data_IF_924888627463
#
_entry.id   IF_924888627463
#
_cell.length_a   1.000
_cell.length_b   1.000
_cell.length_c   1.000
_cell.angle_alpha   90.00
_cell.angle_beta   90.00
_cell.angle_gamma   90.00
#
_symmetry.space_group_name_H-M   'P 1'
#
loop_
_entity.id
_entity.type
_entity.pdbx_description
1 polymer ?
#
# COMPACT_ATOMS: atom_id res chain seq x y z
N UNK A 1 3.61 -20.53 11.96
CA UNK A 1 4.46 -19.45 11.33
C UNK A 1 5.14 -19.95 9.70
N UNK A 2 4.14 -21.28 9.45
CA UNK A 2 3.98 -21.44 7.70
C UNK A 2 3.09 -20.60 6.66
N UNK A 3 2.34 -20.36 7.56
CA UNK A 3 0.88 -19.57 6.64
C UNK A 3 1.12 -18.07 6.29
N UNK A 4 2.10 -17.60 6.64
CA UNK A 4 2.57 -16.52 5.78
C UNK A 4 3.49 -16.29 4.52
N UNK A 5 4.18 -16.81 4.61
CA UNK A 5 5.30 -17.40 3.07
C UNK A 5 4.43 -18.16 2.28
N UNK A 6 2.98 -19.13 2.65
CA UNK A 6 2.57 -19.49 1.62
C UNK A 6 1.73 -18.45 1.05
N UNK A 7 0.93 -17.66 1.63
CA UNK A 7 0.14 -16.43 1.18
C UNK A 7 1.17 -15.41 -0.11
N UNK A 8 2.27 -15.55 0.48
CA UNK A 8 3.07 -13.99 -0.20
C UNK A 8 3.93 -15.38 -1.35
N UNK A 9 4.02 -16.40 -1.48
CA UNK A 9 4.16 -17.13 -2.66
C UNK A 9 2.64 -17.43 -3.64
N UNK A 10 1.28 -17.19 -2.81
CA UNK A 10 0.70 -17.46 -3.49
C UNK A 10 0.32 -15.93 -4.61
N UNK A 11 0.50 -14.67 -3.54
CA UNK A 11 0.25 -13.25 -4.38
C UNK A 11 1.49 -13.58 -5.48
N UNK A 12 2.65 -13.93 -5.29
CA UNK A 12 3.90 -13.92 -6.33
C UNK A 12 3.22 -14.99 -7.47
N UNK A 13 2.42 -16.22 -7.47
CA UNK A 13 1.72 -16.90 -8.52
C UNK A 13 0.98 -15.97 -9.19
N UNK A 14 -0.31 -15.50 -8.18
CA UNK A 14 -1.10 -14.88 -9.02
C UNK A 14 -0.68 -13.71 -10.19
N UNK A 15 0.61 -12.65 -9.61
CA UNK A 15 1.51 -11.67 -10.32
C UNK A 15 1.77 -12.42 -11.56
N UNK A 16 2.36 -13.76 -11.53
CA UNK A 16 3.44 -14.53 -12.47
C UNK A 16 2.27 -14.48 -13.59
N UNK A 17 1.32 -14.85 -13.51
CA UNK A 17 0.06 -15.04 -14.28
C UNK A 17 -0.68 -13.95 -14.99
N UNK A 18 -0.72 -12.79 -14.58
CA UNK A 18 -0.97 -11.47 -14.70
C UNK A 18 -0.39 -10.07 -14.23
N UNK A 19 0.97 -10.18 -14.72
CA UNK A 19 1.80 -9.30 -14.50
C UNK A 19 1.55 -7.92 -14.64
N UNK A 20 0.59 -7.33 -15.49
CA UNK A 20 0.25 -6.07 -15.57
C UNK A 20 -0.92 -6.12 -14.99
N UNK A 21 -2.15 -6.40 -14.79
CA UNK A 21 -3.37 -5.93 -14.56
C UNK A 21 -3.67 -6.91 -13.05
N UNK A 22 -2.98 -7.93 -12.74
CA UNK A 22 -2.81 -8.87 -11.76
C UNK A 22 -4.40 -9.50 -11.81
N UNK A 23 -4.95 -10.42 -11.21
CA UNK A 23 -6.11 -10.79 -10.88
C UNK A 23 -7.45 -9.97 -10.83
N UNK A 24 -7.51 -9.16 -10.61
CA UNK A 24 -8.84 -8.31 -10.16
C UNK A 24 -8.81 -7.93 -8.45
N UNK A 25 -9.47 -6.58 -8.60
CA UNK A 25 -9.43 -6.34 -6.68
C UNK A 25 -10.62 -7.17 -6.31
N UNK A 26 -10.34 -7.15 -5.19
CA UNK A 26 -10.73 -8.52 -4.11
C UNK A 26 -11.26 -9.96 -4.99
N UNK A 27 -9.34 -9.93 -5.79
CA UNK A 27 -9.54 -11.49 -6.00
C UNK A 27 -8.93 -12.54 -5.54
N UNK A 28 -8.27 -11.90 -4.22
CA UNK A 28 -6.95 -12.51 -3.96
C UNK A 28 -7.73 -14.15 -3.42
N UNK A 29 -8.54 -13.85 -2.70
CA UNK A 29 -8.92 -14.80 -1.74
C UNK A 29 -9.58 -15.95 -2.83
N UNK A 30 -10.08 -15.96 -4.28
CA UNK A 30 -10.85 -16.51 -5.23
C UNK A 30 -9.24 -17.35 -5.37
N UNK A 31 -8.96 -16.37 -5.87
CA UNK A 31 -7.14 -17.15 -6.95
C UNK A 31 -6.64 -18.16 -5.80
N UNK A 32 -6.26 -17.97 -4.52
CA UNK A 32 -5.27 -18.00 -3.65
C UNK A 32 -5.26 -19.30 -3.32
N UNK A 33 -6.54 -20.30 -3.40
CA UNK A 33 -6.05 -22.00 -3.28
C UNK A 33 -5.75 -22.83 -4.55
N UNK A 34 -5.87 -21.71 -5.67
CA UNK A 34 -5.52 -22.77 -6.76
C UNK A 34 -3.82 -22.26 -6.97
N UNK A 35 -2.89 -21.42 -6.32
CA UNK A 35 -2.27 -20.85 -6.16
C UNK A 35 -1.25 -21.50 -4.83
N UNK A 36 -1.85 -22.06 -3.61
CA UNK A 36 -1.39 -22.50 -2.66
C UNK A 36 -1.40 -23.79 -2.62
N UNK A 37 -0.40 -23.97 -2.35
CA UNK A 37 0.88 -25.68 -2.54
C UNK A 37 -0.74 -26.25 -1.78
N UNK A 38 -1.39 -27.88 -2.21
CA UNK A 38 -1.59 -29.12 -1.28
C UNK A 38 -1.56 -28.90 0.60
N UNK A 39 -0.36 -27.90 0.94
CA UNK A 39 -0.32 -28.51 2.46
C UNK A 39 -0.77 -27.16 3.92
N UNK A 40 -1.71 -25.94 2.40
CA UNK A 40 -2.71 -25.21 2.91
C UNK A 40 -4.00 -26.18 2.94
N UNK A 41 -4.53 -26.86 1.62
CA UNK A 41 -5.52 -27.70 2.37
C UNK A 41 -5.56 -28.73 3.40
N UNK A 42 -4.25 -29.13 4.19
CA UNK A 42 -4.14 -30.27 5.23
C UNK A 42 -4.27 -29.16 6.05
N UNK A 43 -3.78 -28.08 6.16
CA UNK A 43 -3.70 -27.40 7.58
C UNK A 43 -4.53 -27.09 8.63
N UNK A 44 -5.83 -26.87 8.24
CA UNK A 44 -6.94 -26.61 8.71
C UNK A 44 -7.58 -27.76 9.55
N UNK A 45 -7.28 -28.66 10.51
CA UNK A 45 -7.98 -29.29 11.18
C UNK A 45 -8.15 -28.57 12.65
N UNK A 46 -9.03 -28.52 12.58
CA UNK A 46 -9.60 -28.43 14.52
C UNK A 46 -10.37 -29.69 14.46
N UNK A 47 -9.41 -30.44 15.03
CA UNK A 47 -10.11 -31.96 15.83
C UNK A 47 -10.76 -31.72 16.62
N UNK A 48 -12.17 -30.86 16.89
CA UNK A 48 -12.97 -30.52 18.15
C UNK A 48 -14.18 -31.20 17.29
N UNK A 49 -14.54 -32.00 18.56
CA UNK A 49 -15.74 -33.16 18.60
C UNK A 49 -16.98 -32.05 18.59
N UNK A 50 -17.67 -31.91 17.26
CA UNK A 50 -18.85 -31.23 16.65
C UNK A 50 -19.28 -30.22 15.97
N UNK A 51 -17.64 -29.49 15.84
CA UNK A 51 -18.02 -27.93 15.40
C UNK A 51 -17.72 -28.59 13.96
N UNK A 52 -18.43 -27.98 12.91
CA UNK A 52 -19.13 -28.16 11.65
C UNK A 52 -17.91 -26.94 10.97
N UNK A 53 -17.35 -27.43 10.00
CA UNK A 53 -15.66 -26.88 9.26
C UNK A 53 -16.19 -25.49 9.20
N UNK A 54 -15.66 -24.26 9.99
CA UNK A 54 -15.76 -23.11 9.37
C UNK A 54 -13.79 -22.68 9.26
N UNK A 55 -13.90 -22.75 7.88
CA UNK A 55 -12.42 -22.25 7.27
C UNK A 55 -12.88 -20.23 7.70
N UNK A 56 -11.57 -20.07 8.07
CA UNK A 56 -11.42 -18.60 8.01
C UNK A 56 -10.91 -18.06 6.88
N UNK A 57 -11.37 -17.47 6.08
CA UNK A 57 -11.50 -16.88 5.16
C UNK A 57 -10.05 -15.65 5.77
N UNK A 58 -8.99 -16.14 5.03
CA UNK A 58 -7.16 -15.27 5.01
C UNK A 58 -7.79 -14.12 3.86
N UNK A 59 -8.06 -13.58 4.30
CA UNK A 59 -8.54 -12.35 2.92
C UNK A 59 -7.67 -11.42 2.15
N UNK A 60 -6.00 -11.62 2.75
CA UNK A 60 -4.67 -10.79 2.49
C UNK A 60 -3.78 -11.37 2.68
N UNK A 61 -2.29 -11.03 1.77
CA UNK A 61 -1.00 -11.57 2.10
C UNK A 61 -0.08 -10.91 3.42
N UNK A 62 -1.12 -9.99 4.32
CA UNK A 62 -1.05 -9.53 4.92
C UNK A 62 0.24 -8.18 4.98
N UNK A 63 0.10 -7.81 3.68
CA UNK A 63 1.67 -6.90 3.08
C UNK A 63 1.05 -6.57 1.98
N UNK A 64 0.45 -4.93 2.26
CA UNK A 64 0.02 -4.18 1.11
C UNK A 64 0.05 -4.48 -0.12
N UNK A 65 1.77 -4.09 -0.46
CA UNK A 65 3.08 -4.15 -1.80
C UNK A 65 1.82 -5.44 -2.18
N UNK A 66 2.03 -7.03 -1.66
CA UNK A 66 1.97 -8.21 -2.33
C UNK A 66 0.36 -8.15 -2.87
N UNK A 67 -0.52 -7.36 -1.88
CA UNK A 67 -1.36 -7.26 -1.96
C UNK A 67 -1.98 -6.99 -3.74
N UNK A 68 -1.61 -5.58 -3.85
CA UNK A 68 -1.89 -4.41 -4.71
C UNK A 68 -1.26 -5.16 -6.36
N UNK A 69 0.56 -5.74 -5.99
CA UNK A 69 0.43 -6.79 -7.00
C UNK A 69 0.21 -7.91 -7.60
N UNK A 70 -0.67 -8.41 -6.50
CA UNK A 70 -1.37 -9.67 -6.67
C UNK A 70 -2.87 -9.42 -7.77
N UNK A 71 -3.69 -8.42 -7.22
CA UNK A 71 -4.69 -8.01 -7.64
C UNK A 71 -4.59 -7.08 -9.14
N UNK A 72 -3.53 -6.15 -9.00
CA UNK A 72 -3.95 -4.51 -9.79
C UNK A 72 -2.22 -4.65 -10.80
N UNK A 73 -1.69 -5.69 -10.56
CA UNK A 73 -0.33 -5.78 -11.10
C UNK A 73 0.22 -4.75 -11.22
N UNK A 74 1.29 -4.86 -12.05
CA UNK A 74 2.41 -3.62 -11.93
C UNK A 74 1.27 -2.11 -12.53
N UNK A 75 0.47 -2.28 -13.64
CA UNK A 75 -0.08 -0.81 -13.49
C UNK A 75 -1.04 -0.34 -12.49
N UNK A 76 -1.67 -1.24 -11.18
CA UNK A 76 -2.09 -0.53 -10.45
C UNK A 76 -0.72 -0.46 -9.13
N UNK A 77 -0.05 -0.96 -8.72
CA UNK A 77 1.15 -0.71 -7.75
C UNK A 77 1.83 0.62 -8.41
N UNK A 78 2.45 0.48 -9.83
CA UNK A 78 2.51 1.98 -10.25
C UNK A 78 2.07 3.42 -10.56
N UNK A 79 0.77 3.34 -10.68
CA UNK A 79 -0.19 4.27 -10.06
C UNK A 79 -0.91 4.72 -8.75
N UNK A 80 -0.44 3.36 -7.54
CA UNK A 80 -0.61 4.00 -6.34
C UNK A 80 0.60 4.37 -5.85
N UNK A 81 1.63 3.00 -5.81
CA UNK A 81 3.15 3.78 -5.13
C UNK A 81 3.83 4.75 -5.80
N UNK A 82 3.58 5.45 -6.97
CA UNK A 82 4.20 6.00 -8.04
C UNK A 82 3.41 7.30 -7.81
N UNK A 83 2.28 7.41 -7.55
CA UNK A 83 1.35 8.75 -6.96
C UNK A 83 1.80 9.56 -6.02
N UNK A 84 1.64 8.33 -4.53
CA UNK A 84 2.57 8.84 -3.24
C UNK A 84 4.16 9.27 -3.55
N UNK A 85 4.99 8.59 -4.51
CA UNK A 85 6.43 8.66 -4.45
C UNK A 85 6.48 10.13 -5.00
N UNK A 86 5.49 10.57 -6.23
CA UNK A 86 5.46 11.61 -6.96
C UNK A 86 5.61 13.14 -6.29
N UNK A 87 4.13 12.87 -5.37
CA UNK A 87 3.96 14.02 -4.34
C UNK A 87 5.05 14.02 -3.13
N UNK A 88 6.00 13.12 -2.80
CA UNK A 88 7.08 13.32 -1.90
C UNK A 88 7.92 14.08 -2.88
N UNK A 89 8.49 13.17 -3.86
CA UNK A 89 9.42 14.37 -4.94
C UNK A 89 8.99 15.98 -5.23
N UNK A 90 7.43 16.20 -5.37
CA UNK A 90 7.35 17.40 -5.37
C UNK A 90 7.62 18.24 -3.85
N UNK A 91 7.19 17.25 -2.78
CA UNK A 91 7.19 18.07 -1.35
C UNK A 91 9.12 18.31 -1.12
N UNK A 92 9.29 17.24 -1.48
CA UNK A 92 11.25 17.73 -1.22
C UNK A 92 12.08 18.21 -2.21
N UNK A 93 11.10 18.83 -3.39
CA UNK A 93 11.70 19.95 -4.21
C UNK A 93 10.98 21.00 -3.75
N UNK A 94 10.10 21.86 -3.68
CA UNK A 94 9.37 22.47 -2.82
C UNK A 94 10.49 22.99 -1.55
N UNK A 95 11.17 21.92 -0.21
CA UNK A 95 11.68 21.85 0.32
C UNK A 95 12.85 22.57 0.07
N UNK A 96 13.30 22.17 -0.86
CA UNK A 96 14.70 22.43 -1.59
C UNK A 96 14.95 23.89 -1.79
N UNK A 97 13.78 24.22 -2.36
CA UNK A 97 13.30 25.76 -3.05
C UNK A 97 13.35 26.52 -1.90
N UNK A 98 12.25 26.33 -0.79
CA UNK A 98 12.43 27.08 0.33
C UNK A 98 13.76 27.36 1.04
N UNK A 99 14.18 26.35 1.35
CA UNK A 99 15.77 26.69 1.73
C UNK A 99 16.46 27.30 1.51
N UNK A 100 16.52 27.36 -0.34
CA UNK A 100 17.52 28.39 -1.16
C UNK A 100 17.18 29.73 -0.73
N UNK A 101 15.62 29.87 -0.81
CA UNK A 101 15.28 31.06 -1.25
C UNK A 101 14.73 32.05 -0.19
N UNK A 102 15.12 31.47 1.17
CA UNK A 102 14.37 32.68 2.77
C UNK A 102 15.23 31.44 3.52
N UNK A 103 16.56 30.77 3.71
CA UNK A 103 17.55 30.16 3.87
C UNK A 103 16.62 29.42 5.71
N UNK A 104 14.97 29.32 5.81
CA UNK A 104 14.37 28.67 6.57
C UNK A 104 12.91 27.72 6.11
N UNK A 105 12.58 26.99 6.42
CA UNK A 105 11.68 26.03 6.09
C UNK A 105 10.71 25.73 7.10
N UNK A 106 9.51 26.08 7.32
CA UNK A 106 8.60 25.86 7.74
C UNK A 106 8.59 23.90 8.37
N UNK A 107 8.56 24.08 10.06
CA UNK A 107 8.84 22.37 10.20
C UNK A 107 7.69 21.37 9.82
N UNK A 108 6.45 21.85 9.47
CA UNK A 108 4.86 21.79 8.72
C UNK A 108 5.96 20.47 7.51
N UNK A 109 7.24 21.39 6.82
CA UNK A 109 7.06 20.87 5.58
C UNK A 109 7.68 19.27 5.73
N UNK A 110 8.67 19.36 7.29
CA UNK A 110 9.60 18.37 7.26
C UNK A 110 9.05 16.90 8.07
N UNK A 111 7.40 17.71 8.84
CA UNK A 111 6.53 16.60 9.61
C UNK A 111 5.78 15.95 8.19
N UNK A 112 5.38 16.73 7.22
CA UNK A 112 5.04 16.35 5.99
C UNK A 112 5.68 14.98 4.63
N UNK A 113 6.62 15.56 4.93
CA UNK A 113 7.44 14.81 3.66
C UNK A 113 7.87 13.39 4.73
N UNK A 114 7.92 13.84 5.69
CA UNK A 114 8.63 12.36 6.79
C UNK A 114 7.06 11.27 7.51
N UNK A 115 5.96 11.86 7.18
CA UNK A 115 4.77 10.91 7.62
C UNK A 115 4.66 10.36 5.67
N UNK A 116 4.85 11.09 4.71
CA UNK A 116 4.94 10.33 3.27
C UNK A 116 5.75 9.24 3.67
N UNK A 117 7.20 9.13 3.47
CA UNK A 117 8.46 8.40 3.83
C UNK A 117 7.91 7.14 4.74
N UNK A 118 6.83 7.21 6.11
CA UNK A 118 7.12 6.17 6.85
C UNK A 118 5.41 5.51 6.31
N UNK A 119 4.45 6.40 4.95
CA UNK A 119 3.29 5.76 4.71
C UNK A 119 4.03 4.76 3.34
N UNK A 120 5.20 5.45 3.02
CA UNK A 120 5.54 4.36 1.62
C UNK A 120 6.15 3.43 2.12
N UNK A 121 7.05 3.77 3.80
CA UNK A 121 7.80 2.50 4.29
C UNK A 121 6.60 1.67 4.98
N UNK A 122 6.10 1.57 5.22
CA UNK A 122 4.51 1.01 6.02
C UNK A 122 4.08 0.11 4.74
N UNK A 123 4.00 0.99 3.45
CA UNK A 123 3.42 0.23 2.18
C UNK A 123 4.10 -0.69 1.78
N UNK A 124 5.22 -1.19 1.65
CA UNK A 124 6.12 -1.63 1.77
C UNK A 124 6.09 -3.59 2.42
N UNK A 125 5.78 -3.20 3.41
CA UNK A 125 6.13 -4.45 4.44
C UNK A 125 4.62 -4.80 5.24
N UNK A 126 3.55 -3.56 5.58
CA UNK A 126 3.07 -3.33 6.83
C UNK A 126 1.51 -4.05 6.04
N UNK A 127 0.48 -4.49 7.13
CA UNK A 127 -0.84 -4.71 6.63
C UNK A 127 -1.85 -3.57 6.50
N UNK A 128 -2.48 -2.84 6.47
CA UNK A 128 -3.40 -2.26 6.70
C UNK A 128 -4.59 -2.47 6.25
N UNK A 129 -5.33 -2.53 7.40
CA UNK A 129 -6.91 -2.78 7.42
C UNK A 129 -7.21 -2.24 8.69
N UNK A 130 -8.86 -1.55 8.66
CA UNK A 130 -9.01 -1.03 9.91
C UNK A 130 -8.58 0.40 9.75
N UNK A 131 -8.78 1.04 11.07
CA UNK A 131 -8.87 2.44 11.47
C UNK A 131 -7.36 3.70 10.49
N UNK A 132 -6.95 2.91 10.68
CA UNK A 132 -5.37 3.48 10.03
C UNK A 132 -5.26 3.85 8.78
N UNK A 133 -6.65 3.83 7.95
CA UNK A 133 -6.98 4.22 6.62
C UNK A 133 -7.36 6.16 6.85
N UNK A 134 -7.90 6.51 8.07
CA UNK A 134 -8.47 8.00 8.55
C UNK A 134 -7.04 8.86 8.44
N UNK A 135 -5.34 7.67 9.21
CA UNK A 135 -4.91 8.63 9.43
C UNK A 135 -4.16 8.67 8.10
N UNK A 136 -4.16 7.91 7.52
CA UNK A 136 -3.32 8.04 5.49
C UNK A 136 -3.74 8.90 5.30
N UNK A 137 -5.15 9.29 5.06
CA UNK A 137 -6.24 10.49 4.45
C UNK A 137 -5.61 11.51 5.13
N UNK A 138 -5.19 11.83 6.04
CA UNK A 138 -4.70 13.03 7.43
C UNK A 138 -3.43 12.97 6.50
N UNK A 139 -2.05 11.93 6.93
CA UNK A 139 -1.33 12.32 6.47
C UNK A 139 -1.14 13.04 4.48
N UNK A 140 -2.08 11.92 3.94
CA UNK A 140 -1.90 12.57 2.25
C UNK A 140 -2.41 14.12 1.96
N UNK A 141 -3.61 14.59 3.56
CA UNK A 141 -4.04 15.58 3.05
C UNK A 141 -2.79 16.66 3.30
N UNK A 142 -1.79 16.59 4.39
CA UNK A 142 -1.03 17.68 4.95
C UNK A 142 0.14 17.17 3.83
N UNK A 143 0.23 16.49 2.80
CA UNK A 143 1.47 16.33 2.19
C UNK A 143 1.11 17.11 0.57
N UNK A 144 -0.42 16.75 0.61
CA UNK A 144 -0.75 17.84 -1.00
C UNK A 144 -0.37 18.51 -0.33
N UNK A 145 -1.07 19.54 0.62
CA UNK A 145 -1.28 20.73 1.33
C UNK A 145 0.40 21.65 0.69
N UNK A 146 1.64 21.08 1.23
CA UNK A 146 2.17 21.14 1.55
C UNK A 146 3.42 20.97 -0.11
N UNK A 147 2.89 19.95 -0.62
CA UNK A 147 3.73 19.41 -2.04
C UNK A 147 2.92 20.56 -2.89
N UNK A 148 1.78 20.87 -3.12
CA UNK A 148 0.87 21.61 -4.43
C UNK A 148 0.33 22.86 -3.79
N UNK A 149 0.52 23.73 -2.53
CA UNK A 149 0.16 24.95 -2.13
C UNK A 149 0.68 25.97 -2.59
N UNK A 150 1.34 26.36 -3.77
CA UNK A 150 1.87 27.62 -4.16
C UNK A 150 1.26 27.56 -5.64
N UNK A 151 0.64 26.36 -6.19
CA UNK A 151 0.41 26.79 -7.56
C UNK A 151 -0.97 27.82 -7.98
N UNK A 152 -1.48 28.01 -6.47
CA UNK A 152 -2.45 28.64 -6.79
C UNK A 152 -2.78 30.32 -6.65
N UNK A 153 -1.03 30.36 -6.02
CA UNK A 153 -1.26 32.12 -5.41
C UNK A 153 -0.13 32.70 -7.00
N UNK A 154 0.23 32.07 -7.66
CA UNK A 154 1.24 32.27 -9.07
C UNK A 154 -0.04 32.49 -10.00
N UNK A 155 -1.26 31.94 -10.20
CA UNK A 155 -2.31 32.12 -11.00
C UNK A 155 -3.16 33.26 -10.45
N UNK A 156 -3.42 33.67 -9.56
CA UNK A 156 -3.95 34.78 -8.74
C UNK A 156 -3.16 35.87 -9.12
N UNK A 157 -2.48 35.71 -9.05
CA UNK A 157 -1.24 37.07 -9.78
C UNK A 157 -1.00 37.36 -11.04
N UNK A 158 -1.62 36.76 -12.14
CA UNK A 158 -1.28 36.56 -13.65
C UNK A 158 -2.61 37.12 -14.01
#
# INVERSE_FOLDING_TARGET
MTDRYTMWAAAAGMWRERPLTGVGLKGFPEHRDAHASLALSSGSETDGAGAGYRRQPLLSPHNMYLLVLAEQGLIGLLALAGSWLALLVLGLRRLRAARRAHGAVPDCAFVACGLLVWQLTDFAYADIGGPSTVLTAVCFGLAAWWALGLRAQEVAER
#
